data_IF_685201412365
#
_entry.id   IF_685201412365
#
_cell.length_a   1.000
_cell.length_b   1.000
_cell.length_c   1.000
_cell.angle_alpha   90.00
_cell.angle_beta   90.00
_cell.angle_gamma   90.00
#
_symmetry.space_group_name_H-M   'P 1'
#
loop_
_entity.id
_entity.type
_entity.pdbx_description
1 polymer ?
#
# COMPACT_ATOMS: atom_id res chain seq x y z
N UNK A 1 -27.79 39.65 38.40
CA UNK A 1 -26.28 38.78 37.85
C UNK A 1 -26.08 37.87 37.06
N UNK A 2 -26.14 37.95 35.82
CA UNK A 2 -26.61 36.56 34.75
C UNK A 2 -24.94 36.13 34.53
N UNK A 3 -24.79 35.36 35.13
CA UNK A 3 -23.41 34.55 34.02
C UNK A 3 -23.79 33.79 32.97
N UNK A 4 -23.34 33.82 31.99
CA UNK A 4 -23.28 33.46 30.83
C UNK A 4 -22.42 32.28 31.14
N UNK A 5 -22.42 31.01 30.82
CA UNK A 5 -21.91 30.10 30.26
C UNK A 5 -21.37 30.02 28.78
N UNK A 6 -20.31 30.39 28.30
CA UNK A 6 -19.63 30.27 27.46
C UNK A 6 -19.62 28.14 26.64
N UNK A 7 -20.30 28.14 25.99
CA UNK A 7 -20.62 26.65 24.95
C UNK A 7 -19.19 26.75 24.18
N UNK A 8 -17.64 26.50 25.06
CA UNK A 8 -17.04 25.60 23.69
C UNK A 8 -17.39 24.98 22.65
N UNK A 9 -17.30 25.26 22.20
CA UNK A 9 -17.68 24.60 20.28
C UNK A 9 -16.59 23.37 20.30
N UNK A 10 -16.69 22.74 19.75
CA UNK A 10 -15.37 21.11 19.32
C UNK A 10 -14.95 21.87 18.14
N UNK A 11 -14.09 22.43 18.09
CA UNK A 11 -13.13 22.09 17.08
C UNK A 11 -12.80 21.07 15.72
N UNK A 12 -12.55 21.07 14.76
CA UNK A 12 -12.56 20.46 13.78
C UNK A 12 -11.61 19.32 13.64
N UNK A 13 -10.30 18.94 14.62
CA UNK A 13 -9.39 17.99 15.23
C UNK A 13 -9.70 16.87 15.90
N UNK A 14 -11.31 16.92 16.11
CA UNK A 14 -11.50 15.64 17.04
C UNK A 14 -12.21 14.58 16.52
N UNK A 15 -13.12 14.96 15.23
CA UNK A 15 -13.47 14.18 14.81
C UNK A 15 -12.41 13.12 13.76
N UNK A 16 -12.06 13.99 13.19
CA UNK A 16 -10.99 13.16 11.77
C UNK A 16 -10.20 12.19 12.93
N UNK A 17 -9.23 12.58 13.93
CA UNK A 17 -8.31 11.83 15.04
C UNK A 17 -8.99 10.47 15.45
N UNK A 18 -10.25 10.40 15.21
CA UNK A 18 -11.58 9.45 15.78
C UNK A 18 -11.61 8.47 14.66
N UNK A 19 -11.66 9.00 13.28
CA UNK A 19 -12.26 8.13 12.48
C UNK A 19 -10.70 7.69 11.77
N UNK A 20 -9.44 8.70 11.80
CA UNK A 20 -8.31 7.50 11.91
C UNK A 20 -7.90 6.70 13.00
N UNK A 21 -8.30 6.93 14.27
CA UNK A 21 -8.19 5.62 15.20
C UNK A 21 -9.01 4.32 15.11
N UNK A 22 -10.06 4.82 14.22
CA UNK A 22 -11.59 3.27 13.95
C UNK A 22 -10.40 2.89 12.61
N UNK A 23 -9.55 3.44 11.87
CA UNK A 23 -9.10 2.99 10.44
C UNK A 23 -7.86 2.40 10.92
N UNK A 24 -7.36 2.56 11.66
CA UNK A 24 -5.79 2.11 12.32
C UNK A 24 -6.11 0.35 12.68
N UNK A 25 -7.48 0.61 13.66
CA UNK A 25 -7.79 -0.46 14.72
C UNK A 25 -8.58 -1.43 13.15
N UNK A 26 -9.00 -0.83 12.19
CA UNK A 26 -9.53 -1.88 11.28
C UNK A 26 -8.20 -2.28 10.64
N UNK A 27 -7.82 -1.76 10.31
CA UNK A 27 -6.38 -1.98 9.76
C UNK A 27 -5.56 -3.71 10.28
N UNK A 28 -5.29 -3.15 12.18
CA UNK A 28 -5.05 -4.29 12.63
C UNK A 28 -5.90 -5.41 13.10
N UNK A 29 -7.18 -5.56 12.72
CA UNK A 29 -8.34 -6.77 12.36
C UNK A 29 -8.37 -6.98 11.39
N UNK A 30 -8.57 -6.59 10.60
CA UNK A 30 -8.14 -7.04 9.16
C UNK A 30 -7.45 -7.66 8.43
N UNK A 31 -6.22 -7.56 9.69
CA UNK A 31 -4.82 -8.11 9.17
C UNK A 31 -4.73 -9.33 9.58
N UNK A 32 -5.09 -9.65 10.96
CA UNK A 32 -5.95 -10.65 11.81
C UNK A 32 -6.31 -11.75 11.60
N UNK A 33 -7.61 -11.30 11.55
CA UNK A 33 -8.86 -12.08 11.38
C UNK A 33 -9.21 -12.41 9.50
N UNK A 34 -8.61 -12.10 8.59
CA UNK A 34 -9.04 -12.13 7.31
C UNK A 34 -10.62 -10.96 7.07
N UNK A 35 -11.10 -10.27 5.96
CA UNK A 35 -12.31 -9.67 6.03
C UNK A 35 -13.31 -10.63 6.20
N UNK A 36 -13.67 -11.80 5.94
CA UNK A 36 -14.74 -12.44 6.53
C UNK A 36 -14.80 -12.73 7.60
N UNK A 37 -13.83 -12.95 8.65
CA UNK A 37 -13.76 -13.01 10.38
C UNK A 37 -13.53 -11.52 10.78
N UNK A 38 -13.38 -10.62 10.53
CA UNK A 38 -13.27 -9.30 11.27
C UNK A 38 -14.79 -9.07 11.40
N UNK A 39 -14.69 -8.64 12.80
CA UNK A 39 -16.65 -8.08 13.23
C UNK A 39 -15.82 -7.20 13.91
N UNK A 40 -16.95 -6.14 13.45
CA UNK A 40 -17.57 -4.84 13.78
C UNK A 40 -17.36 -3.93 15.50
N UNK A 41 -17.76 -5.00 16.21
CA UNK A 41 -17.81 -5.01 17.40
C UNK A 41 -16.02 -5.20 17.85
N UNK A 42 -14.94 -5.82 17.41
CA UNK A 42 -13.74 -6.65 17.83
C UNK A 42 -13.12 -4.97 17.42
N UNK A 43 -13.39 -4.62 15.96
CA UNK A 43 -13.07 -2.80 15.50
C UNK A 43 -13.43 -1.75 16.48
N UNK A 44 -14.01 -1.69 16.89
CA UNK A 44 -14.70 -1.09 17.91
C UNK A 44 -13.96 -1.08 19.27
N UNK A 45 -13.70 -2.24 20.33
CA UNK A 45 -13.24 -2.29 20.98
C UNK A 45 -11.61 -2.05 20.63
N UNK A 46 -10.74 -2.32 19.59
CA UNK A 46 -9.67 -2.24 19.74
C UNK A 46 -9.30 -0.71 18.80
N UNK A 47 -10.39 0.02 18.47
CA UNK A 47 -9.99 1.77 18.50
C UNK A 47 -10.35 2.26 19.67
N UNK A 48 -11.04 1.62 20.85
CA UNK A 48 -11.28 2.26 22.12
C UNK A 48 -13.19 3.31 21.51
N UNK A 49 -13.47 2.94 21.18
CA UNK A 49 -14.71 3.35 20.73
C UNK A 49 -16.30 2.70 20.78
N UNK A 50 -17.29 3.33 20.81
CA UNK A 50 -18.29 2.81 21.10
C UNK A 50 -18.92 1.81 19.26
N UNK A 51 -19.67 1.48 19.39
CA UNK A 51 -19.48 0.68 17.82
C UNK A 51 -20.78 1.33 17.17
N UNK A 52 -21.29 2.12 17.77
CA UNK A 52 -22.50 2.95 16.99
C UNK A 52 -21.76 4.23 16.58
N UNK A 53 -20.82 4.42 16.81
CA UNK A 53 -19.87 5.39 16.08
C UNK A 53 -19.31 5.02 14.96
N UNK A 54 -18.97 3.88 14.90
CA UNK A 54 -18.24 2.89 13.52
C UNK A 54 -19.34 3.24 12.60
N UNK A 55 -20.42 2.60 13.03
CA UNK A 55 -22.07 2.91 12.25
C UNK A 55 -22.38 4.11 11.78
N UNK A 56 -21.71 5.10 12.42
CA UNK A 56 -22.40 6.60 12.04
C UNK A 56 -21.13 6.83 10.97
N UNK A 57 -19.46 6.76 11.22
CA UNK A 57 -18.91 7.11 9.97
C UNK A 57 -18.71 6.56 8.78
N UNK A 58 -18.90 5.11 9.05
CA UNK A 58 -18.69 3.77 7.53
C UNK A 58 -19.89 2.94 7.29
N UNK A 59 -21.19 2.95 8.36
CA UNK A 59 -22.50 2.32 8.37
C UNK A 59 -22.26 1.23 7.93
N UNK A 60 -21.41 0.20 7.05
CA UNK A 60 -21.02 -0.88 6.60
C UNK A 60 -19.47 -1.71 6.67
N UNK A 61 -19.21 -2.97 7.36
CA UNK A 61 -17.95 -3.12 7.13
C UNK A 61 -17.03 -3.28 6.03
N UNK A 62 -18.10 -3.47 4.74
CA UNK A 62 -17.21 -3.29 3.63
C UNK A 62 -17.17 -1.71 2.94
N UNK A 63 -17.93 -0.70 3.88
CA UNK A 63 -17.51 0.80 3.73
C UNK A 63 -16.34 1.17 4.80
N UNK A 64 -15.79 0.70 5.68
CA UNK A 64 -15.03 0.41 6.63
C UNK A 64 -13.69 -0.08 5.81
N UNK A 65 -13.80 -1.07 5.23
CA UNK A 65 -13.10 -1.47 4.56
C UNK A 65 -12.50 -0.92 3.69
N UNK A 66 -13.21 -0.66 2.72
CA UNK A 66 -13.21 0.16 1.58
C UNK A 66 -12.29 1.56 1.89
N UNK A 67 -12.81 2.58 3.30
CA UNK A 67 -12.01 3.58 3.24
C UNK A 67 -10.99 3.39 3.63
N UNK A 68 -9.94 1.83 4.58
CA UNK A 68 -8.97 2.00 5.22
C UNK A 68 -7.74 1.74 3.90
N UNK A 69 -8.57 0.77 2.70
CA UNK A 69 -7.66 0.54 1.78
C UNK A 69 -7.54 1.46 0.99
N UNK A 70 -8.61 2.76 0.43
CA UNK A 70 -8.51 4.34 -0.45
C UNK A 70 -7.33 4.88 0.85
N UNK A 71 -7.59 5.31 1.91
CA UNK A 71 -6.58 5.81 2.81
C UNK A 71 -5.21 5.45 2.89
N UNK A 72 -5.14 3.93 2.64
CA UNK A 72 -3.44 3.36 2.39
C UNK A 72 -3.16 3.20 1.60
N UNK A 73 -4.04 3.72 0.22
CA UNK A 73 -3.13 3.13 -1.35
C UNK A 73 -3.05 4.52 -1.75
N UNK A 74 -3.72 5.70 -1.13
CA UNK A 74 -3.88 7.06 -1.51
C UNK A 74 -2.63 7.27 -1.30
N UNK A 75 -2.11 7.61 -0.06
CA UNK A 75 -0.69 7.95 0.51
C UNK A 75 0.48 7.21 -0.21
N UNK A 76 0.16 5.61 -0.21
CA UNK A 76 1.31 5.37 -1.08
C UNK A 76 1.24 5.64 -2.65
N UNK A 77 0.50 5.57 -3.45
CA UNK A 77 0.42 6.24 -4.79
C UNK A 77 0.40 7.42 -4.79
N UNK A 78 0.22 8.39 -4.07
CA UNK A 78 0.36 9.59 -4.40
C UNK A 78 2.28 10.03 -4.14
N UNK A 79 2.81 9.08 -3.36
CA UNK A 79 4.15 9.02 -2.91
C UNK A 79 4.96 8.72 -4.54
N UNK A 80 4.41 7.46 -4.51
CA UNK A 80 4.57 6.87 -5.77
C UNK A 80 4.51 7.77 -7.06
N UNK A 81 3.93 8.57 -7.60
CA UNK A 81 3.36 9.10 -8.56
C UNK A 81 4.63 10.63 -8.55
N UNK A 82 4.08 10.98 -7.08
CA UNK A 82 5.27 12.35 -7.09
C UNK A 82 7.28 11.78 -7.39
N UNK A 83 7.00 10.79 -6.64
CA UNK A 83 8.81 10.31 -7.15
C UNK A 83 8.93 10.30 -8.83
N UNK A 84 8.19 9.42 -9.41
CA UNK A 84 7.84 9.16 -11.12
C UNK A 84 8.42 10.96 -11.58
N UNK A 85 7.23 11.84 -11.24
CA UNK A 85 6.65 13.00 -11.35
C UNK A 85 8.11 13.71 -11.53
N UNK A 86 8.83 13.47 -10.18
CA UNK A 86 10.26 14.08 -9.83
C UNK A 86 11.08 13.84 -10.92
N UNK A 87 11.22 12.61 -11.31
CA UNK A 87 12.45 11.54 -11.95
C UNK A 87 11.84 12.30 -13.51
N UNK A 88 11.31 12.27 -14.05
CA UNK A 88 11.13 13.67 -15.48
C UNK A 88 11.15 14.43 -15.27
N UNK A 89 11.05 15.19 -14.27
CA UNK A 89 11.54 16.57 -14.36
C UNK A 89 12.58 17.44 -14.50
N UNK A 90 14.12 16.70 -14.47
CA UNK A 90 14.75 17.55 -14.38
C UNK A 90 15.85 16.89 -15.50
N UNK A 91 14.81 17.19 -16.43
CA UNK A 91 16.17 16.93 -18.15
C UNK A 91 16.56 15.93 -18.75
N UNK A 92 17.16 14.91 -17.94
CA UNK A 92 17.69 13.75 -18.31
C UNK A 92 16.90 12.46 -17.92
N UNK A 93 16.99 11.75 -18.83
CA UNK A 93 15.77 10.54 -18.40
C UNK A 93 16.41 9.59 -17.60
N UNK A 94 15.42 9.45 -16.81
CA UNK A 94 16.18 8.44 -15.45
C UNK A 94 16.18 7.03 -15.68
N UNK A 95 17.40 6.95 -15.47
CA UNK A 95 17.83 5.52 -15.22
C UNK A 95 16.41 4.05 -15.02
N UNK A 96 16.30 3.31 -14.99
CA UNK A 96 15.64 1.72 -15.36
C UNK A 96 15.83 1.55 -13.45
N UNK A 97 16.87 1.64 -12.79
CA UNK A 97 16.88 1.58 -11.10
C UNK A 97 16.11 2.28 -10.54
N UNK A 98 15.95 3.73 -11.21
CA UNK A 98 15.32 4.80 -10.14
C UNK A 98 13.93 4.75 -10.62
N UNK A 99 12.91 4.42 -11.98
CA UNK A 99 11.48 3.63 -11.88
C UNK A 99 11.29 2.86 -10.85
N UNK A 100 12.33 1.65 -11.03
CA UNK A 100 11.56 0.41 -9.97
C UNK A 100 11.69 0.75 -8.69
N UNK A 101 12.53 1.42 -8.19
CA UNK A 101 13.14 2.04 -7.14
C UNK A 101 11.73 2.33 -6.29
N UNK A 102 11.54 3.81 -7.10
CA UNK A 102 10.25 4.38 -6.69
C UNK A 102 8.93 3.35 -6.69
N UNK A 103 8.66 2.61 -7.45
CA UNK A 103 7.81 1.42 -6.73
C UNK A 103 7.87 0.95 -6.01
N UNK A 104 8.54 0.58 -5.37
CA UNK A 104 8.81 -0.62 -4.10
C UNK A 104 8.60 0.45 -3.08
N UNK A 105 9.62 1.60 -3.11
CA UNK A 105 10.42 1.70 -1.75
C UNK A 105 9.03 2.64 -0.99
N UNK A 106 8.18 3.06 -1.30
CA UNK A 106 6.94 3.39 -0.57
C UNK A 106 6.14 2.68 -0.06
N UNK A 107 5.95 1.79 -0.62
CA UNK A 107 5.28 0.26 -0.29
C UNK A 107 6.68 -0.44 1.06
N UNK A 108 7.33 -0.36 0.72
CA UNK A 108 8.50 -1.54 1.87
C UNK A 108 8.65 -0.37 2.60
N UNK A 109 8.76 0.57 2.79
CA UNK A 109 8.73 1.64 3.98
C UNK A 109 7.46 1.89 4.77
N UNK A 110 6.61 1.51 4.07
CA UNK A 110 5.46 1.82 4.85
C UNK A 110 5.20 0.99 5.48
N UNK A 111 5.07 -0.90 5.18
CA UNK A 111 5.27 -1.93 5.39
C UNK A 111 6.31 -2.93 6.51
N UNK A 112 6.92 -1.42 6.97
CA UNK A 112 8.19 -1.75 7.85
C UNK A 112 7.76 -0.74 9.47
N UNK A 113 7.50 0.34 8.64
CA UNK A 113 6.69 1.49 9.91
C UNK A 113 5.93 0.70 11.44
N UNK A 114 6.82 0.27 12.07
CA UNK A 114 6.58 -0.40 13.59
C UNK A 114 5.61 0.66 14.33
N UNK A 115 5.86 1.79 13.53
CA UNK A 115 4.86 2.86 14.67
C UNK A 115 3.47 2.71 14.56
N UNK A 116 3.05 2.09 13.13
CA UNK A 116 1.67 2.26 12.83
C UNK A 116 1.59 0.73 12.61
N UNK A 117 2.22 -0.50 12.99
CA UNK A 117 1.91 -1.50 12.52
C UNK A 117 1.61 -1.69 10.69
N UNK A 118 2.82 -1.34 9.76
CA UNK A 118 2.71 -1.31 8.69
C UNK A 118 3.03 -2.60 7.71
N UNK A 119 3.32 -3.54 8.75
CA UNK A 119 2.83 -5.36 8.50
C UNK A 119 1.58 -5.60 8.19
N UNK A 120 0.59 -5.07 8.91
CA UNK A 120 -1.34 -5.13 8.96
C UNK A 120 -1.39 -5.40 7.31
N UNK A 121 -1.00 -3.91 6.69
CA UNK A 121 -1.60 -3.39 5.33
C UNK A 121 -1.05 -3.99 4.59
N UNK A 122 0.35 -4.52 4.73
CA UNK A 122 1.15 -5.95 3.74
C UNK A 122 0.34 -6.91 3.72
N UNK A 123 0.06 -7.76 4.68
CA UNK A 123 -0.91 -8.92 4.44
C UNK A 123 -2.22 -8.87 4.14
N UNK A 124 -2.67 -7.27 4.08
CA UNK A 124 -4.01 -7.50 3.42
C UNK A 124 -4.12 -7.37 2.59
N UNK A 125 -2.89 -6.61 1.75
CA UNK A 125 -2.48 -5.80 0.08
C UNK A 125 -2.41 -7.24 -0.54
N UNK A 126 -1.79 -8.03 0.18
CA UNK A 126 -1.33 -9.67 -0.51
C UNK A 126 -2.26 -10.05 -0.75
N UNK A 127 -3.23 -10.53 0.21
CA UNK A 127 -4.66 -11.05 0.56
C UNK A 127 -5.38 -10.55 -0.53
N UNK A 128 -5.76 -9.03 -0.91
CA UNK A 128 -6.48 -8.40 -1.25
C UNK A 128 -6.27 -8.42 -3.27
N UNK A 129 -5.04 -7.89 -3.56
CA UNK A 129 -4.60 -8.03 -4.64
C UNK A 129 -4.57 -9.55 -5.26
N UNK A 130 -4.70 -10.50 -4.84
CA UNK A 130 -4.78 -11.80 -5.41
C UNK A 130 -6.45 -12.34 -5.19
N UNK A 131 -7.07 -11.50 -4.88
CA UNK A 131 -8.71 -12.30 -4.86
C UNK A 131 -9.50 -11.87 -5.87
N UNK A 132 -10.03 -12.80 -5.90
CA UNK A 132 -11.61 -12.93 -7.37
C UNK A 132 -12.48 -12.04 -6.98
N UNK A 133 -12.95 -11.65 -5.78
CA UNK A 133 -13.88 -11.21 -5.35
C UNK A 133 -14.46 -9.68 -6.21
N UNK A 134 -15.13 -9.23 -6.73
CA UNK A 134 -15.53 -8.35 -7.70
C UNK A 134 -15.49 -7.12 -6.72
N UNK A 135 -15.68 -7.21 -5.79
CA UNK A 135 -15.46 -5.90 -4.76
C UNK A 135 -13.99 -5.62 -4.53
N UNK A 136 -12.80 -6.74 -4.49
CA UNK A 136 -11.98 -5.76 -4.54
C UNK A 136 -11.28 -6.34 -5.63
N UNK A 137 -11.75 -6.63 -6.67
CA UNK A 137 -11.12 -6.16 -8.22
C UNK A 137 -11.59 -4.73 -8.31
N UNK A 138 -12.87 -4.24 -8.27
CA UNK A 138 -13.09 -2.68 -8.22
C UNK A 138 -12.32 -2.15 -7.60
N UNK A 139 -11.93 -2.34 -6.21
CA UNK A 139 -11.34 -1.63 -5.60
C UNK A 139 -9.50 -1.38 -6.51
N UNK A 140 -9.10 -2.46 -6.61
CA UNK A 140 -8.18 -2.59 -7.74
C UNK A 140 -8.02 -1.86 -8.66
N UNK A 141 -9.10 -1.48 -9.81
CA UNK A 141 -9.67 -0.86 -10.98
C UNK A 141 -9.36 0.19 -10.30
N UNK A 142 -10.22 0.96 -9.29
CA UNK A 142 -10.15 2.51 -9.15
C UNK A 142 -8.84 3.08 -8.60
N UNK A 143 -7.92 2.30 -8.03
CA UNK A 143 -7.29 2.79 -6.89
C UNK A 143 -5.81 2.59 -7.05
N UNK A 144 -5.60 1.37 -7.83
CA UNK A 144 -4.31 0.71 -8.12
C UNK A 144 -3.85 0.90 -9.81
N UNK A 145 -4.57 0.58 -10.36
CA UNK A 145 -4.50 0.92 -12.02
C UNK A 145 -4.02 1.99 -12.54
N UNK A 146 -4.67 3.39 -12.04
CA UNK A 146 -4.06 4.40 -12.79
C UNK A 146 -2.40 4.43 -12.36
N UNK A 147 -2.00 4.24 -11.24
CA UNK A 147 -0.60 3.94 -10.68
C UNK A 147 0.54 2.91 -11.43
N UNK A 148 -0.26 1.82 -11.95
CA UNK A 148 -0.07 0.90 -12.64
C UNK A 148 -0.06 1.62 -14.07
N UNK A 149 -0.50 2.13 -14.50
CA UNK A 149 -0.79 2.96 -16.01
C UNK A 149 0.65 4.32 -16.22
N UNK A 150 1.17 4.60 -14.95
CA UNK A 150 1.85 5.28 -14.60
C UNK A 150 3.37 5.09 -15.37
N UNK A 151 3.25 3.95 -13.79
CA UNK A 151 4.51 3.01 -13.99
C UNK A 151 4.82 2.06 -15.49
N UNK A 152 4.52 1.45 -15.93
CA UNK A 152 4.03 0.76 -17.28
C UNK A 152 4.59 2.12 -18.20
N UNK A 153 3.73 3.23 -18.41
CA UNK A 153 3.89 4.45 -19.64
C UNK A 153 5.59 5.00 -19.37
N UNK A 154 6.21 4.67 -17.70
CA UNK A 154 7.55 5.04 -17.22
C UNK A 154 8.39 3.86 -18.17
N UNK A 155 8.21 2.92 -17.74
CA UNK A 155 9.06 2.16 -18.55
C UNK A 155 9.13 1.56 -19.68
N UNK A 156 7.76 2.00 -20.64
CA UNK A 156 7.87 2.04 -22.17
C UNK A 156 8.91 3.13 -22.87
N UNK A 157 8.49 4.41 -21.99
CA UNK A 157 9.72 5.85 -22.46
C UNK A 157 11.10 5.71 -22.09
N UNK A 158 11.73 4.85 -20.57
CA UNK A 158 12.73 4.59 -20.46
C UNK A 158 13.41 3.63 -21.19
N UNK A 159 12.60 2.66 -21.60
CA UNK A 159 13.31 1.56 -22.79
C UNK A 159 12.42 1.33 -23.88
N UNK A 160 12.64 2.14 -24.90
CA UNK A 160 11.90 2.15 -26.36
C UNK A 160 11.82 1.21 -26.84
N UNK A 161 12.65 0.00 -26.64
CA UNK A 161 12.18 -1.15 -27.55
C UNK A 161 11.41 -1.98 -26.62
N UNK A 162 10.60 -2.07 -25.39
CA UNK A 162 9.80 -2.31 -24.68
C UNK A 162 8.36 -2.01 -25.37
N UNK A 163 7.70 -3.48 -25.85
CA UNK A 163 6.57 -3.57 -26.15
C UNK A 163 5.42 -3.12 -24.83
N UNK A 164 4.12 -2.54 -25.26
CA UNK A 164 3.14 -2.71 -24.55
C UNK A 164 2.68 -3.65 -23.48
N UNK A 165 2.39 -4.78 -24.17
CA UNK A 165 2.58 -5.96 -23.24
C UNK A 165 3.56 -6.30 -22.66
N UNK A 166 4.95 -6.33 -22.82
CA UNK A 166 5.71 -6.77 -22.61
C UNK A 166 5.64 -5.60 -21.24
N UNK A 167 5.62 -4.71 -21.06
CA UNK A 167 6.06 -3.63 -20.10
C UNK A 167 4.63 -4.01 -19.28
N UNK A 168 3.38 -4.38 -19.52
CA UNK A 168 2.48 -4.81 -19.10
C UNK A 168 2.90 -5.99 -17.73
N UNK A 169 3.33 -6.75 -18.70
CA UNK A 169 3.99 -8.01 -17.85
C UNK A 169 4.74 -8.17 -17.09
N UNK A 170 5.98 -7.26 -17.45
CA UNK A 170 7.11 -6.61 -16.54
C UNK A 170 6.45 -6.20 -15.47
N UNK A 171 5.61 -5.05 -15.01
CA UNK A 171 5.13 -4.74 -13.77
C UNK A 171 4.48 -5.39 -13.21
N UNK A 172 3.97 -6.86 -13.74
CA UNK A 172 2.75 -7.66 -12.89
C UNK A 172 3.76 -8.81 -12.28
N UNK A 173 4.80 -9.04 -12.83
CA UNK A 173 5.90 -9.89 -12.42
C UNK A 173 6.90 -9.02 -11.28
N UNK A 174 6.88 -7.49 -11.41
CA UNK A 174 7.37 -6.99 -10.57
C UNK A 174 6.65 -6.49 -8.93
N UNK A 175 5.13 -6.65 -9.38
CA UNK A 175 3.98 -6.53 -8.58
C UNK A 175 4.43 -7.85 -7.85
N UNK A 176 4.21 -9.24 -8.12
CA UNK A 176 4.47 -10.39 -7.97
C UNK A 176 5.11 -10.88 -6.76
N UNK A 177 6.75 -10.22 -7.26
CA UNK A 177 7.81 -10.51 -6.36
C UNK A 177 7.70 -9.61 -5.28
N UNK A 178 7.52 -7.97 -5.23
CA UNK A 178 7.18 -7.22 -4.14
C UNK A 178 5.95 -7.54 -3.27
N UNK A 179 4.72 -8.55 -3.62
CA UNK A 179 3.96 -9.07 -3.06
C UNK A 179 4.63 -10.06 -1.91
N UNK A 180 5.61 -11.08 -2.48
CA UNK A 180 6.13 -11.60 -1.81
C UNK A 180 7.30 -11.60 -0.52
N UNK A 181 8.14 -10.43 -0.98
CA UNK A 181 8.90 -9.56 0.00
C UNK A 181 7.87 -8.79 0.89
N UNK A 182 6.80 -8.02 0.91
CA UNK A 182 6.17 -7.52 1.50
C UNK A 182 5.06 -8.36 2.82
N UNK A 183 4.93 -9.85 2.73
CA UNK A 183 4.12 -10.63 3.48
C UNK A 183 4.81 -10.96 4.32
N UNK A 184 6.31 -10.49 5.26
CA UNK A 184 7.51 -10.57 5.74
C UNK A 184 7.04 -11.89 6.98
N UNK A 185 7.46 -12.81 6.12
CA UNK A 185 7.04 -14.57 6.48
C UNK A 185 7.94 -14.93 7.65
N UNK A 186 9.06 -14.29 7.44
CA UNK A 186 10.46 -14.53 8.12
C UNK A 186 11.14 -15.58 7.61
N UNK A 187 10.55 -16.21 6.48
CA UNK A 187 10.90 -17.26 5.47
C UNK A 187 12.45 -17.12 4.69
N UNK A 188 12.91 -16.02 4.34
CA UNK A 188 13.91 -15.62 3.72
C UNK A 188 15.42 -15.79 5.09
N UNK A 189 14.87 -15.45 6.09
CA UNK A 189 15.45 -15.49 7.56
C UNK A 189 15.86 -17.03 7.91
N UNK A 190 15.33 -17.41 7.67
CA UNK A 190 14.78 -19.10 7.78
C UNK A 190 15.81 -20.02 6.92
N UNK A 191 15.68 -19.43 5.48
CA UNK A 191 16.23 -19.99 4.39
C UNK A 191 17.85 -19.76 4.55
N UNK A 192 17.80 -18.49 4.65
CA UNK A 192 19.08 -18.13 4.56
C UNK A 192 20.32 -18.48 5.91
N UNK A 193 19.75 -19.32 6.87
CA UNK A 193 20.19 -19.32 8.36
C UNK A 193 20.64 -18.69 9.09
N UNK A 194 19.36 -16.92 8.58
CA UNK A 194 19.66 -15.67 9.52
C UNK A 194 20.47 -14.57 8.42
N UNK A 195 21.10 -14.92 7.27
CA UNK A 195 21.88 -14.28 6.61
C UNK A 195 20.75 -13.04 5.58
N UNK A 196 19.68 -13.21 5.71
CA UNK A 196 18.43 -12.30 4.85
C UNK A 196 17.77 -12.16 6.07
N UNK A 197 17.27 -10.71 6.22
CA UNK A 197 16.18 -9.88 7.17
C UNK A 197 15.41 -9.55 6.27
N UNK A 198 14.36 -9.76 6.30
CA UNK A 198 12.80 -9.07 5.37
C UNK A 198 12.35 -8.12 6.45
N UNK A 199 12.98 -7.45 7.22
CA UNK A 199 12.59 -6.61 8.20
C UNK A 199 13.37 -5.51 7.76
N UNK A 200 14.65 -5.51 6.94
CA UNK A 200 15.65 -4.40 6.72
C UNK A 200 15.12 -3.88 4.84
N UNK A 201 14.80 -3.03 4.44
CA UNK A 201 14.53 -2.03 3.03
C UNK A 201 15.42 -2.19 2.95
N UNK A 202 16.41 -1.49 3.17
CA UNK A 202 17.75 -1.26 2.05
C UNK A 202 18.57 -2.55 1.76
N UNK A 203 18.33 -3.85 2.20
CA UNK A 203 18.42 -5.05 2.03
C UNK A 203 17.43 -5.62 1.34
N UNK A 204 16.28 -5.34 0.82
CA UNK A 204 14.95 -6.05 -0.23
C UNK A 204 15.38 -5.47 -1.06
N UNK A 205 15.71 -3.65 -1.33
CA UNK A 205 15.51 -2.90 -1.78
C UNK A 205 16.89 -2.85 -3.39
N UNK A 206 18.01 -3.35 -2.11
CA UNK A 206 19.24 -3.82 -3.30
C UNK A 206 19.41 -4.77 -4.33
N UNK A 207 18.48 -5.84 -3.75
CA UNK A 207 18.46 -7.12 -4.25
C UNK A 207 17.14 -7.04 -5.08
N UNK A 208 15.85 -6.57 -4.98
CA UNK A 208 14.73 -6.40 -6.09
C UNK A 208 15.02 -5.42 -7.17
N UNK A 209 15.37 -4.08 -7.05
CA UNK A 209 15.61 -3.42 -7.88
C UNK A 209 16.31 -3.97 -9.08
N UNK A 210 17.73 -4.60 -9.30
CA UNK A 210 18.59 -5.35 -10.00
C UNK A 210 17.76 -6.74 -10.24
N UNK A 211 17.45 -6.99 -9.74
CA UNK A 211 16.15 -8.62 -10.05
C UNK A 211 15.29 -8.16 -10.95
N UNK A 212 14.45 -7.41 -10.89
CA UNK A 212 13.15 -6.61 -11.87
C UNK A 212 14.25 -5.60 -13.23
N UNK A 213 14.95 -4.99 -12.94
CA UNK A 213 15.38 -4.49 -13.84
C UNK A 213 16.54 -5.78 -14.99
N UNK A 214 16.81 -6.31 -14.69
CA UNK A 214 17.36 -7.48 -15.52
C UNK A 214 16.25 -8.25 -16.07
N UNK A 215 15.42 -8.36 -15.48
CA UNK A 215 13.92 -8.99 -16.08
C UNK A 215 12.99 -7.58 -17.13
N UNK A 216 13.45 -7.07 -17.07
CA UNK A 216 12.49 -5.92 -17.97
C UNK A 216 13.86 -5.92 -19.26
N UNK A 217 15.28 -5.63 -18.79
CA UNK A 217 15.86 -6.06 -19.75
C UNK A 217 16.32 -6.81 -21.07
N UNK A 218 15.59 -8.06 -20.74
CA UNK A 218 15.63 -9.31 -21.36
C UNK A 218 14.62 -9.36 -22.23
N UNK A 219 13.49 -8.53 -21.63
CA UNK A 219 12.03 -8.71 -22.62
C UNK A 219 12.41 -7.61 -23.73
N UNK A 220 13.56 -6.40 -23.48
CA UNK A 220 13.91 -5.53 -24.80
C UNK A 220 14.27 -6.46 -25.55
N UNK A 221 15.20 -7.38 -25.16
CA UNK A 221 16.39 -7.99 -26.25
C UNK A 221 15.85 -9.02 -27.32
N UNK A 222 14.87 -9.42 -27.11
CA UNK A 222 13.85 -10.41 -27.99
C UNK A 222 13.33 -9.38 -29.01
#
# INVERSE_FOLDING_TARGET
MSSHAARTGSGPGQGESRQDAILDAAERVFAADGYQGAAMRAIAEAAGVAQGLIHYHFKTKEKLFEAMVVRRSGQINERRAALVADLFAHGDPPRLEQIVEALFRPTIETGLDLARDGGAFARILVSFANSADPRDQRLIEIHYDPIAQTFIEALMRIEPGLSRADAVWAYMFAIGVGMTMMAKTGRPKRLSGGVCDDGDAEAMLSRIVPFICGGVRALVEE
#
